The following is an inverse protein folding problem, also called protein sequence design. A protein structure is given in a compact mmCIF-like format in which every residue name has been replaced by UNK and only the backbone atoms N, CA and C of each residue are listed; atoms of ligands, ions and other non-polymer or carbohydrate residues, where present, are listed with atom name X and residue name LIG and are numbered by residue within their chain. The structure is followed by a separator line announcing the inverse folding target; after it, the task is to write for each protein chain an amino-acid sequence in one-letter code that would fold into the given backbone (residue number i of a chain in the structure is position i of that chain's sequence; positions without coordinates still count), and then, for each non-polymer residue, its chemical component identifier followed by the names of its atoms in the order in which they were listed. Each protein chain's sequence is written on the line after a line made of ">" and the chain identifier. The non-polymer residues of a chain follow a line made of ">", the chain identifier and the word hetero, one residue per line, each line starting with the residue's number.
data_IF_720318979502
#
_entry.id   IF_720318979502
#
_cell.length_a   1.000
_cell.length_b   1.000
_cell.length_c   1.000
_cell.angle_alpha   90.00
_cell.angle_beta   90.00
_cell.angle_gamma   90.00
#
_symmetry.space_group_name_H-M   'P 1'
#
loop_
_entity.id
_entity.type
_entity.pdbx_description
1 polymer ?
#
# COMPACT_ATOMS: atom_id res chain seq x y z
N UNK A 1 -25.75 -3.47 -15.75
CA UNK A 1 -25.44 -2.96 -14.59
C UNK A 1 -24.83 -3.65 -13.74
N UNK A 2 -23.64 -3.60 -13.54
CA UNK A 2 -22.62 -4.12 -12.42
C UNK A 2 -23.05 -3.19 -11.04
N UNK A 3 -23.93 -4.32 -10.07
CA UNK A 3 -24.59 -3.63 -9.03
C UNK A 3 -23.29 -3.32 -7.86
N UNK A 4 -22.53 -2.06 -7.58
CA UNK A 4 -21.64 -2.02 -6.83
C UNK A 4 -22.22 -2.15 -5.47
N UNK A 5 -21.04 -3.06 -5.11
CA UNK A 5 -21.00 -3.51 -3.31
C UNK A 5 -21.30 -2.39 -2.38
N UNK A 6 -21.90 -2.40 -1.62
CA UNK A 6 -21.50 -1.61 -0.10
C UNK A 6 -20.10 -1.61 0.64
N UNK A 7 -19.60 -0.61 0.80
CA UNK A 7 -18.58 -0.70 1.54
C UNK A 7 -18.06 -1.60 2.41
N UNK A 8 -19.20 -1.43 3.60
CA UNK A 8 -19.34 -2.44 4.31
C UNK A 8 -19.73 -4.54 3.84
N UNK A 9 -20.08 -4.42 2.97
CA UNK A 9 -19.85 -6.03 2.60
C UNK A 9 -18.60 -5.89 2.37
N UNK A 10 -18.01 -5.35 1.05
CA UNK A 10 -16.53 -5.25 0.78
C UNK A 10 -15.74 -5.50 1.87
N UNK A 11 -15.50 -5.08 3.32
CA UNK A 11 -15.14 -4.86 4.44
C UNK A 11 -15.34 -6.26 5.20
N UNK A 12 -16.37 -6.73 4.74
CA UNK A 12 -16.40 -8.42 5.56
C UNK A 12 -16.14 -9.34 4.45
N UNK A 13 -16.54 -8.97 3.33
CA UNK A 13 -15.81 -10.10 2.49
C UNK A 13 -14.48 -10.18 2.31
N UNK A 14 -13.56 -9.26 2.07
CA UNK A 14 -12.27 -8.84 1.93
C UNK A 14 -11.80 -9.74 3.18
N UNK A 15 -10.96 -10.75 2.53
CA UNK A 15 -10.14 -12.17 3.71
C UNK A 15 -8.75 -11.99 3.21
N UNK A 16 -7.63 -12.22 3.84
CA UNK A 16 -6.23 -12.70 3.51
C UNK A 16 -6.08 -14.34 2.78
N UNK A 17 -5.78 -14.20 1.74
CA UNK A 17 -5.91 -15.58 0.27
C UNK A 17 -4.43 -15.91 0.62
N UNK A 18 -4.27 -16.90 0.75
CA UNK A 18 -3.05 -17.31 0.98
C UNK A 18 -2.63 -18.52 -0.84
N UNK A 19 -3.70 -18.79 -1.25
CA UNK A 19 -3.66 -19.39 -2.63
C UNK A 19 -4.23 -18.87 -3.75
N UNK A 20 -3.56 -18.87 -4.93
CA UNK A 20 -4.31 -17.99 -5.98
C UNK A 20 -4.08 -19.34 -6.95
N UNK A 21 -5.03 -18.78 -7.95
CA UNK A 21 -4.82 -19.95 -9.47
C UNK A 21 -4.18 -18.83 -10.07
N UNK A 22 -3.06 -19.63 -9.89
CA UNK A 22 -2.12 -19.50 -10.84
C UNK A 22 -2.17 -19.40 -12.64
N UNK A 23 -3.29 -19.97 -13.04
CA UNK A 23 -3.47 -19.24 -14.86
C UNK A 23 -4.33 -17.93 -14.75
N UNK A 24 -4.54 -17.47 -13.91
CA UNK A 24 -5.28 -16.24 -13.83
C UNK A 24 -4.47 -14.92 -13.59
N UNK A 25 -4.31 -14.20 -15.16
CA UNK A 25 -3.76 -13.22 -14.94
C UNK A 25 -4.49 -11.74 -14.92
N UNK A 26 -3.65 -10.90 -13.86
CA UNK A 26 -4.34 -9.51 -14.14
C UNK A 26 -3.38 -8.73 -14.81
N UNK A 27 -4.08 -7.59 -16.10
CA UNK A 27 -3.72 -7.01 -16.70
C UNK A 27 -2.35 -5.81 -15.80
N UNK A 28 -1.57 -5.51 -16.54
CA UNK A 28 -0.90 -4.36 -16.45
C UNK A 28 -2.00 -2.75 -16.07
N UNK A 29 -2.60 -2.85 -16.92
CA UNK A 29 -3.84 -1.63 -16.82
C UNK A 29 -4.47 -1.40 -15.93
N UNK A 30 -5.55 -2.81 -15.24
CA UNK A 30 -6.01 -3.07 -14.66
C UNK A 30 -5.59 -2.69 -13.25
N UNK A 31 -4.12 -3.47 -13.11
CA UNK A 31 -3.22 -2.81 -11.70
C UNK A 31 -3.24 -1.35 -11.69
N UNK A 32 -2.75 -0.80 -12.52
CA UNK A 32 -2.66 0.55 -12.54
C UNK A 32 -3.94 1.66 -12.48
N UNK A 33 -4.78 0.50 -12.70
CA UNK A 33 -6.26 1.16 -12.63
C UNK A 33 -6.25 1.69 -10.72
N UNK A 34 -6.31 0.24 -10.47
CA UNK A 34 -6.85 -0.16 -8.60
C UNK A 34 -5.53 0.58 -8.26
N UNK A 35 -4.11 0.96 -8.54
CA UNK A 35 -3.31 1.58 -7.82
C UNK A 35 -3.31 3.10 -7.57
N UNK A 36 -3.86 3.64 -9.15
CA UNK A 36 -4.64 4.83 -9.22
C UNK A 36 -5.52 5.32 -8.37
N UNK A 37 -6.54 4.60 -8.42
CA UNK A 37 -8.02 4.79 -7.09
C UNK A 37 -7.51 5.12 -5.91
N UNK A 38 -6.67 3.70 -5.54
CA UNK A 38 -5.96 4.13 -4.11
C UNK A 38 -5.32 5.35 -3.71
N UNK A 39 -4.24 5.87 -4.56
CA UNK A 39 -3.87 6.80 -4.32
C UNK A 39 -5.10 8.27 -3.85
N UNK A 40 -5.93 7.70 -3.86
CA UNK A 40 -7.14 8.62 -3.05
C UNK A 40 -7.26 8.51 -0.91
N UNK A 41 -6.27 7.49 -0.76
CA UNK A 41 -5.61 7.11 0.60
C UNK A 41 -5.16 8.75 1.12
N UNK A 42 -5.55 9.21 2.08
CA UNK A 42 -4.84 10.58 2.92
C UNK A 42 -3.37 9.76 3.44
N UNK A 43 -2.76 10.69 3.18
CA UNK A 43 -1.33 10.42 4.02
C UNK A 43 -0.84 12.11 4.77
N UNK A 44 -0.18 11.58 5.81
CA UNK A 44 0.51 12.79 6.57
C UNK A 44 1.43 14.00 5.98
N UNK A 45 0.53 15.41 6.21
CA UNK A 45 0.60 16.29 5.57
C UNK A 45 0.27 16.27 3.88
N UNK A 46 -0.08 15.13 3.58
CA UNK A 46 -0.23 15.20 2.07
C UNK A 46 0.49 14.49 1.35
N UNK A 47 1.63 14.00 2.16
CA UNK A 47 2.99 13.57 1.56
C UNK A 47 3.13 12.21 0.59
N UNK A 48 2.49 11.60 0.66
CA UNK A 48 2.58 10.24 -0.30
C UNK A 48 3.59 9.77 -0.63
N UNK A 49 4.37 9.28 0.92
CA UNK A 49 5.21 8.29 0.71
C UNK A 49 5.61 7.20 0.44
N UNK A 50 4.72 6.37 -0.83
CA UNK A 50 4.34 5.43 -0.87
C UNK A 50 5.29 5.45 -2.45
N UNK A 51 5.80 4.46 -3.01
CA UNK A 51 6.13 3.93 -4.54
C UNK A 51 5.88 2.24 -4.65
N UNK A 52 5.57 2.38 -5.48
CA UNK A 52 4.69 0.68 -5.56
C UNK A 52 5.87 -0.04 -6.61
N UNK A 53 5.88 -1.37 -6.61
CA UNK A 53 6.77 -2.03 -7.39
C UNK A 53 6.02 -3.31 -7.81
N UNK A 54 5.59 -3.26 -9.07
CA UNK A 54 4.95 -4.41 -9.09
C UNK A 54 5.33 -5.53 -9.92
N UNK A 55 5.05 -6.65 -9.33
CA UNK A 55 6.13 -7.93 -10.01
C UNK A 55 5.13 -8.71 -10.42
N UNK A 56 5.11 -9.05 -11.94
CA UNK A 56 4.17 -9.72 -12.57
C UNK A 56 4.52 -11.29 -13.30
N UNK A 57 5.57 -10.58 -13.05
CA UNK A 57 6.86 -11.69 -13.70
C UNK A 57 7.12 -12.99 -12.54
N UNK A 58 7.23 -14.28 -13.20
CA UNK A 58 7.00 -15.40 -12.81
C UNK A 58 8.52 -15.77 -12.17
N UNK A 59 9.27 -15.26 -12.75
CA UNK A 59 10.79 -15.68 -11.91
C UNK A 59 11.44 -15.00 -11.03
N UNK A 60 10.86 -13.72 -11.30
CA UNK A 60 11.25 -12.53 -9.90
C UNK A 60 10.33 -13.14 -8.66
N UNK A 61 9.05 -13.46 -9.38
CA UNK A 61 8.42 -13.64 -7.72
C UNK A 61 8.80 -14.61 -7.38
N UNK A 62 9.48 -15.78 -7.95
CA UNK A 62 9.97 -16.87 -7.68
C UNK A 62 11.57 -16.19 -7.13
N UNK A 63 12.43 -15.75 -7.02
CA UNK A 63 13.28 -15.00 -6.48
C UNK A 63 13.10 -14.68 -5.21
N UNK A 64 12.04 -13.41 -5.81
CA UNK A 64 11.73 -13.27 -4.06
C UNK A 64 10.56 -13.52 -2.96
N UNK A 65 10.78 -15.28 -3.75
CA UNK A 65 10.25 -15.88 -2.71
C UNK A 65 11.14 -16.47 -1.84
N UNK A 66 12.44 -16.47 -1.96
CA UNK A 66 13.85 -17.09 -1.69
C UNK A 66 13.64 -16.05 -0.24
N UNK A 67 13.53 -14.84 -0.42
CA UNK A 67 14.07 -14.68 1.03
C UNK A 67 12.35 -13.61 1.75
N UNK A 68 11.47 -14.27 1.08
CA UNK A 68 10.27 -14.16 1.60
C UNK A 68 9.85 -15.57 2.40
N UNK A 69 10.41 -16.64 2.64
CA UNK A 69 10.06 -17.02 3.72
C UNK A 69 9.58 -18.79 2.90
N UNK A 70 9.65 -18.96 1.69
CA UNK A 70 8.90 -19.97 0.99
C UNK A 70 7.36 -19.73 0.97
N UNK A 71 6.90 -18.40 0.68
CA UNK A 71 5.29 -17.93 1.05
C UNK A 71 4.59 -18.67 -0.33
N UNK A 72 3.63 -19.78 -0.36
CA UNK A 72 3.04 -20.37 -1.62
C UNK A 72 1.95 -18.97 -1.96
N UNK A 73 1.72 -18.16 -1.36
CA UNK A 73 0.72 -17.22 -2.06
C UNK A 73 2.10 -16.07 -2.99
N UNK A 74 3.05 -15.81 -2.33
CA UNK A 74 3.66 -15.51 -3.67
C UNK A 74 3.92 -15.79 -5.03
N UNK A 75 3.80 -17.31 -5.26
CA UNK A 75 3.97 -18.27 -6.05
C UNK A 75 2.98 -18.14 -7.13
N UNK A 76 2.01 -18.19 -6.55
CA UNK A 76 0.73 -18.67 -6.97
C UNK A 76 0.16 -17.06 -7.29
N UNK A 77 -0.16 -16.36 -6.79
CA UNK A 77 -0.19 -14.52 -7.01
C UNK A 77 -0.55 -14.35 -8.84
N UNK A 78 -1.06 -13.57 -8.96
CA UNK A 78 -1.01 -12.68 -10.36
C UNK A 78 0.08 -12.12 -10.69
N UNK A 79 -0.03 -11.40 -9.54
CA UNK A 79 1.19 -10.34 -8.94
C UNK A 79 1.48 -10.28 -7.96
N UNK A 80 2.66 -9.69 -7.45
CA UNK A 80 2.91 -9.16 -5.74
C UNK A 80 2.72 -7.18 -6.37
N UNK A 81 2.36 -6.77 -5.20
CA UNK A 81 2.38 -5.47 -5.13
C UNK A 81 3.47 -5.22 -3.92
N UNK A 82 4.56 -4.28 -4.11
CA UNK A 82 5.50 -4.61 -3.08
C UNK A 82 5.25 -2.76 -2.45
N UNK A 83 4.89 -1.89 -1.87
CA UNK A 83 4.47 -1.06 -1.15
C UNK A 83 6.21 -1.08 -0.38
N UNK A 84 6.58 -0.11 -1.18
CA UNK A 84 7.90 1.10 -0.45
C UNK A 84 7.63 2.39 0.01
N UNK A 85 8.05 2.83 0.84
CA UNK A 85 8.57 4.11 1.50
C UNK A 85 9.21 5.15 0.89
N UNK A 86 9.32 6.10 0.22
CA UNK A 86 10.36 6.82 -0.10
C UNK A 86 10.11 8.03 1.36
N UNK A 87 11.51 7.97 2.35
CA UNK A 87 12.03 8.54 3.38
C UNK A 87 12.31 10.09 2.48
N UNK A 88 12.42 10.66 1.38
CA UNK A 88 12.50 11.91 1.13
C UNK A 88 11.48 12.38 0.13
N UNK A 89 9.92 12.11 0.68
CA UNK A 89 8.83 12.37 0.66
C UNK A 89 8.45 13.74 0.36
N UNK A 90 9.04 13.96 1.57
CA UNK A 90 8.75 15.85 1.65
C UNK A 90 9.43 16.81 0.58
N UNK A 91 10.43 16.16 -0.26
CA UNK A 91 11.16 17.33 -1.23
C UNK A 91 9.85 17.15 -2.39
N UNK A 92 8.70 16.91 -2.26
CA UNK A 92 7.72 16.85 -3.24
C UNK A 92 6.59 17.65 -2.97
N UNK A 93 6.93 18.19 -1.92
CA UNK A 93 5.84 19.16 -0.97
C UNK A 93 5.38 20.38 -1.66
N UNK A 94 6.16 20.96 -2.41
CA UNK A 94 5.91 22.38 -3.40
C UNK A 94 5.27 21.80 -4.61
N UNK A 95 5.34 20.77 -5.30
CA UNK A 95 4.85 20.06 -6.63
C UNK A 95 3.26 19.93 -5.77
N UNK A 96 3.25 19.19 -4.80
CA UNK A 96 1.72 18.59 -4.05
C UNK A 96 1.16 20.02 -3.52
N UNK A 97 1.77 20.52 -3.61
CA UNK A 97 1.15 22.38 -2.45
C UNK A 97 0.52 23.25 -4.11
N UNK A 98 1.39 23.00 -4.71
CA UNK A 98 1.00 23.93 -6.40
C UNK A 98 -0.18 23.14 -7.20
N UNK A 99 0.11 21.81 -7.16
CA UNK A 99 -1.04 21.32 -7.93
C UNK A 99 -2.39 21.34 -7.16
N UNK A 100 -2.15 21.68 -5.61
CA UNK A 100 -3.48 21.91 -5.18
C UNK A 100 -4.14 23.12 -5.68
N UNK A 101 -3.31 24.27 -5.82
CA UNK A 101 -3.51 25.76 -5.96
C UNK A 101 -4.20 25.70 -7.71
N UNK A 102 -3.43 24.97 -8.15
CA UNK A 102 -3.92 24.60 -10.01
C UNK A 102 -5.38 24.22 -9.87
N UNK A 103 -5.84 23.20 -9.11
CA UNK A 103 -7.04 22.66 -8.47
C UNK A 103 -8.16 23.26 -8.13
N UNK A 104 -7.37 24.57 -7.74
CA UNK A 104 -8.46 24.92 -6.66
C UNK A 104 -8.90 25.03 -5.47
N UNK A 105 -8.06 24.08 -4.77
CA UNK A 105 -7.97 23.40 -3.31
C UNK A 105 -7.69 24.60 -2.23
N UNK A 106 -6.82 25.29 -2.84
CA UNK A 106 -6.19 26.02 -1.64
C UNK A 106 -5.76 27.84 -2.30
N UNK A 107 -5.32 28.60 -1.88
CA UNK A 107 -4.88 30.20 -1.94
C UNK A 107 -2.88 29.93 -1.73
N UNK A 108 -2.56 30.09 -3.01
CA UNK A 108 -1.14 30.43 -3.34
C UNK A 108 -0.40 30.30 -2.04
N UNK A 109 -0.68 31.32 -1.00
CA UNK A 109 0.45 31.62 -0.17
C UNK A 109 0.00 30.73 1.23
N UNK A 110 -1.09 30.17 1.14
CA UNK A 110 -1.31 28.78 1.90
C UNK A 110 -0.40 28.12 1.21
N UNK A 111 -0.52 27.66 -0.11
CA UNK A 111 -0.25 26.56 -0.11
C UNK A 111 1.81 26.63 -0.09
N UNK A 112 1.84 27.42 -0.61
CA UNK A 112 3.48 28.04 0.25
C UNK A 112 4.43 27.94 1.72
N UNK A 113 3.53 28.42 2.24
CA UNK A 113 3.47 28.64 3.56
C UNK A 113 3.94 26.50 3.80
N UNK A 114 2.87 25.71 3.67
CA UNK A 114 2.45 24.12 3.50
C UNK A 114 3.48 23.38 3.63
N UNK A 115 4.17 24.26 1.96
CA UNK A 115 5.49 23.62 1.37
C UNK A 115 6.32 23.69 2.28
N UNK A 116 7.25 24.87 2.68
CA UNK A 116 7.95 25.37 3.55
C UNK A 116 8.01 24.51 5.00
N UNK A 117 6.70 24.66 5.70
CA UNK A 117 6.56 23.51 6.47
C UNK A 117 7.05 22.23 6.61
N UNK A 118 6.52 22.09 5.55
CA UNK A 118 6.76 20.25 5.46
C UNK A 118 8.22 20.28 5.48
N UNK A 119 8.77 20.56 4.34
CA UNK A 119 10.07 20.52 3.87
C UNK A 119 10.71 20.75 5.43
N UNK A 120 10.70 22.35 6.12
CA UNK A 120 11.53 22.11 7.74
C UNK A 120 10.99 20.81 8.41
N UNK A 121 10.14 20.57 8.39
CA UNK A 121 9.60 19.40 9.96
C UNK A 121 10.33 18.20 9.20
N UNK A 122 9.90 18.26 8.29
CA UNK A 122 10.18 16.31 7.63
C UNK A 122 11.93 16.04 7.53
N UNK A 123 12.37 17.31 7.25
CA UNK A 123 14.05 17.39 7.01
C UNK A 123 14.62 17.23 8.09
N UNK A 124 14.30 17.82 9.32
CA UNK A 124 14.50 17.73 10.79
C UNK A 124 14.30 16.93 11.65
N UNK A 125 13.00 16.20 11.36
CA UNK A 125 12.76 14.64 12.02
C UNK A 125 13.73 13.49 12.30
N UNK A 126 14.48 13.05 13.57
CA UNK A 126 14.44 12.32 13.34
C UNK A 126 14.24 10.52 12.31
N UNK A 127 15.05 10.02 11.82
CA UNK A 127 15.14 9.21 10.76
C UNK A 127 13.84 7.79 11.34
N UNK A 128 13.47 7.26 12.34
CA UNK A 128 13.10 6.68 13.00
C UNK A 128 11.64 6.91 13.18
N UNK A 129 11.20 8.35 13.87
CA UNK A 129 10.30 8.89 13.59
C UNK A 129 9.59 8.76 12.02
N UNK A 130 10.17 9.52 11.10
CA UNK A 130 9.79 9.81 9.81
C UNK A 130 9.49 8.04 9.33
N UNK A 131 9.73 7.24 9.48
CA UNK A 131 10.20 5.98 9.22
C UNK A 131 8.74 5.23 10.41
N UNK A 132 8.41 5.99 11.53
CA UNK A 132 6.95 5.79 11.84
C UNK A 132 5.62 6.29 10.86
N UNK A 133 6.04 7.29 10.45
CA UNK A 133 4.63 7.99 9.74
C UNK A 133 4.75 7.47 8.44
N UNK A 134 5.86 6.66 8.18
CA UNK A 134 5.74 6.31 6.67
C UNK A 134 5.41 4.76 6.56
N UNK A 135 5.19 4.24 7.64
CA UNK A 135 4.46 3.09 7.58
C UNK A 135 3.07 3.32 7.92
N UNK A 136 2.69 4.03 8.85
CA UNK A 136 1.43 4.45 8.96
C UNK A 136 0.47 4.92 8.13
N UNK A 137 1.25 5.73 7.16
CA UNK A 137 0.83 5.87 5.33
C UNK A 137 0.59 4.73 4.75
N UNK A 138 1.63 4.03 4.80
CA UNK A 138 1.28 2.36 4.05
C UNK A 138 0.40 1.56 4.50
N UNK A 139 0.11 1.54 5.72
CA UNK A 139 -0.85 0.97 6.27
C UNK A 139 -2.12 1.61 5.57
N UNK A 140 -2.32 2.84 5.25
CA UNK A 140 -3.83 3.39 4.76
C UNK A 140 -3.82 2.94 3.45
N UNK A 141 -3.14 3.28 2.84
CA UNK A 141 -3.03 2.57 1.01
C UNK A 141 -3.15 1.42 1.17
N UNK A 142 -2.42 0.58 1.64
CA UNK A 142 -2.52 -0.92 1.84
C UNK A 142 -3.82 -1.30 2.04
N UNK A 143 -4.58 -0.80 3.08
CA UNK A 143 -5.89 -0.69 3.32
C UNK A 143 -6.88 -0.76 1.88
N UNK A 144 -6.32 0.18 1.37
CA UNK A 144 -7.53 0.74 0.43
C UNK A 144 -7.12 0.10 -0.82
N UNK A 145 -6.27 -0.34 -1.47
CA UNK A 145 -5.90 -1.38 -3.03
C UNK A 145 -6.22 -2.67 -1.98
N UNK A 146 -6.55 -3.31 -1.14
CA UNK A 146 -7.06 -4.84 -0.53
C UNK A 146 -8.37 -4.43 -0.57
N UNK A 147 -9.42 -3.44 -0.65
CA UNK A 147 -10.79 -2.86 -0.61
C UNK A 147 -10.78 -3.17 -1.92
N UNK A 148 -10.42 -2.01 -2.61
CA UNK A 148 -10.82 -1.60 -4.14
C UNK A 148 -10.01 -3.04 -4.82
N UNK A 149 -9.52 -3.87 -4.68
CA UNK A 149 -8.84 -5.23 -5.31
C UNK A 149 -10.02 -6.02 -4.86
N UNK A 150 -10.71 -6.16 -3.74
CA UNK A 150 -11.71 -6.77 -3.62
C UNK A 150 -13.30 -6.60 -4.33
N UNK A 151 -13.47 -5.27 -4.81
CA UNK A 151 -14.57 -4.79 -5.18
C UNK A 151 -14.31 -5.44 -6.82
N UNK A 152 -13.09 -5.30 -7.17
CA UNK A 152 -12.99 -5.62 -8.59
C UNK A 152 -12.79 -7.32 -8.90
N UNK A 153 -13.20 -7.97 -8.00
CA UNK A 153 -12.98 -9.55 -7.75
C UNK A 153 -12.21 -10.15 -7.39
N UNK A 154 -11.07 -9.35 -7.52
CA UNK A 154 -9.79 -9.98 -6.69
C UNK A 154 -9.46 -10.31 -5.28
N UNK A 155 -8.81 -11.14 -5.13
CA UNK A 155 -8.21 -11.23 -3.50
C UNK A 155 -6.94 -10.78 -2.87
N UNK A 156 -6.70 -10.51 -1.84
CA UNK A 156 -5.44 -10.12 -1.30
C UNK A 156 -4.64 -10.75 -0.03
N UNK A 157 -3.30 -10.49 -0.26
CA UNK A 157 -2.87 -11.11 1.57
C UNK A 157 -1.56 -10.40 1.33
N UNK A 158 -1.65 -8.91 2.73
CA UNK A 158 -0.51 -8.10 3.34
C UNK A 158 0.68 -9.36 4.04
N UNK A 159 1.57 -9.45 3.18
CA UNK A 159 2.84 -9.86 4.19
C UNK A 159 4.11 -8.61 4.16
N UNK A 160 4.43 -8.96 6.01
CA UNK A 160 5.03 -7.82 6.21
C UNK A 160 6.97 -8.95 6.47
N UNK A 161 6.19 -10.33 6.25
CA UNK A 161 7.46 -11.34 7.00
C UNK A 161 8.17 -11.83 5.87
N UNK A 162 9.08 -10.78 5.41
CA UNK A 162 10.16 -10.97 4.48
C UNK A 162 11.71 -10.13 4.95
N UNK A 163 12.78 -10.75 4.47
CA UNK A 163 14.01 -10.13 4.53
C UNK A 163 13.93 -8.64 3.76
N UNK A 164 13.81 -7.53 4.07
CA UNK A 164 13.56 -6.17 3.58
C UNK A 164 15.19 -6.37 2.67
N UNK A 165 16.04 -6.29 3.60
CA UNK A 165 17.38 -5.81 2.87
C UNK A 165 17.49 -6.64 1.54
N UNK A 166 17.55 -7.67 1.62
CA UNK A 166 17.98 -8.78 0.70
C UNK A 166 16.39 -8.24 -0.51
N UNK A 167 15.57 -7.88 -0.12
CA UNK A 167 14.51 -7.12 -1.25
C UNK A 167 15.05 -6.06 -1.87
N UNK A 168 15.43 -4.82 -0.94
CA UNK A 168 15.79 -3.80 -1.20
C UNK A 168 17.29 -3.84 -2.37
N UNK A 169 17.93 -4.64 -2.12
CA UNK A 169 19.87 -5.22 -2.66
C UNK A 169 18.92 -5.85 -4.22
N UNK A 170 17.81 -6.67 -4.08
CA UNK A 170 17.59 -7.85 -5.50
C UNK A 170 16.60 -6.58 -6.52
N UNK A 171 16.09 -5.90 -5.67
CA UNK A 171 15.03 -4.42 -6.04
C UNK A 171 15.92 -3.41 -7.05
N UNK A 172 17.37 -3.55 -6.82
CA UNK A 172 18.37 -1.98 -6.60
C UNK A 172 17.28 -0.81 -6.23
N UNK A 173 16.71 -0.71 -4.91
CA UNK A 173 16.19 0.22 -4.60
C UNK A 173 17.19 1.03 -4.18
N UNK A 174 17.13 2.65 -4.40
CA UNK A 174 17.75 3.21 -4.09
C UNK A 174 17.12 3.58 -2.78
N UNK A 175 18.15 4.33 -1.70
CA UNK A 175 19.03 4.80 -0.14
C UNK A 175 17.55 5.23 0.40
N UNK A 176 16.91 6.39 -0.47
CA UNK A 176 15.52 7.06 0.30
C UNK A 176 14.73 6.00 -0.38
N UNK A 177 14.82 4.72 -0.75
CA UNK A 177 13.36 3.58 -0.68
C UNK A 177 13.52 2.65 0.34
N UNK A 178 12.68 2.14 0.95
CA UNK A 178 12.38 1.69 1.86
C UNK A 178 11.33 0.40 1.92
N UNK A 179 11.36 -0.76 2.00
CA UNK A 179 10.39 -2.65 1.70
C UNK A 179 9.39 -1.95 2.64
N UNK A 180 8.47 -1.60 2.90
CA UNK A 180 7.09 -1.69 3.98
C UNK A 180 6.77 -3.02 3.68
N UNK A 181 6.00 -3.34 3.06
CA UNK A 181 4.80 -4.49 2.83
C UNK A 181 4.66 -5.06 1.46
N UNK A 182 4.60 -6.27 0.97
CA UNK A 182 4.76 -7.06 -0.08
C UNK A 182 2.91 -7.23 0.17
N UNK A 183 2.00 -7.40 -1.34
CA UNK A 183 0.78 -7.35 -1.10
C UNK A 183 0.90 -8.91 -2.46
N UNK A 184 0.16 -9.67 -2.11
CA UNK A 184 -0.03 -10.77 -3.00
C UNK A 184 -1.28 -10.23 -3.83
N UNK A 185 -1.52 -10.33 -4.68
CA UNK A 185 -2.93 -10.12 -5.43
C UNK A 185 -3.26 -11.35 -6.42
N UNK A 186 -4.89 -11.87 -6.70
CA UNK A 186 -4.97 -12.63 -8.05
C UNK A 186 -6.56 -13.65 -7.76
N UNK A 187 -6.86 -14.24 -8.38
CA UNK A 187 -7.79 -14.89 -8.05
C UNK A 187 -7.74 -16.19 -6.75
N UNK A 188 -8.42 -15.94 -6.05
CA UNK A 188 -8.54 -17.20 -4.83
C UNK A 188 -9.02 -18.54 -5.29
N UNK A 189 -7.71 -19.38 -5.37
CA UNK A 189 -7.98 -21.06 -6.00
C UNK A 189 -9.08 -21.72 -5.07
N UNK A 190 -9.94 -21.19 -3.79
CA UNK A 190 -10.24 -21.70 -3.01
C UNK A 190 -10.97 -20.78 -1.76
N UNK A 191 -11.80 -20.97 -0.93
CA UNK A 191 -12.12 -20.12 0.33
C UNK A 191 -11.12 -19.59 1.16
N UNK A 192 -10.89 -18.84 1.77
CA UNK A 192 -9.83 -18.25 2.75
C UNK A 192 -10.51 -18.59 4.15
N UNK A 193 -9.11 -18.97 5.20
CA UNK A 193 -9.82 -19.16 6.34
C UNK A 193 -10.38 -18.03 7.32
N UNK A 194 -11.55 -18.16 8.24
CA UNK A 194 -11.86 -16.93 8.89
C UNK A 194 -10.88 -16.71 9.80
N UNK A 195 -11.05 -15.40 10.40
CA UNK A 195 -10.53 -15.01 11.38
C UNK A 195 -11.34 -14.44 12.68
N UNK A 196 -11.27 -14.53 13.51
CA UNK A 196 -11.82 -13.92 14.26
C UNK A 196 -11.34 -12.97 14.98
N UNK A 197 -12.44 -11.91 15.90
CA UNK A 197 -11.95 -10.82 16.56
C UNK A 197 -12.49 -10.83 17.80
N UNK A 198 -11.97 -9.92 18.44
CA UNK A 198 -11.68 -9.33 19.89
C UNK A 198 -13.07 -8.81 20.32
N UNK A 199 -14.03 -8.99 21.31
CA UNK A 199 -15.27 -8.16 21.75
C UNK A 199 -14.63 -6.84 21.32
N UNK A 200 -15.57 -6.05 21.09
CA UNK A 200 -15.44 -4.24 20.97
C UNK A 200 -15.48 -3.73 22.32
N UNK A 201 -15.71 -4.43 23.14
CA UNK A 201 -15.83 -3.35 24.76
C UNK A 201 -14.84 -3.90 25.32
N UNK A 202 -13.43 -4.72 24.59
CA UNK A 202 -12.09 -4.93 25.10
C UNK A 202 -11.30 -3.91 24.18
N UNK A 203 -11.69 -3.42 23.29
CA UNK A 203 -10.92 -2.79 22.34
C UNK A 203 -11.05 -0.89 22.49
N UNK A 204 -12.60 -0.80 23.11
CA UNK A 204 -12.93 0.65 23.71
C UNK A 204 -12.92 0.96 24.61
N UNK A 205 -12.63 2.44 25.20
CA UNK A 205 -12.56 3.26 26.56
C UNK A 205 -13.34 4.47 25.86
N UNK A 206 -14.03 4.80 26.46
CA UNK A 206 -14.78 6.35 26.07
C UNK A 206 -14.19 7.11 27.75
N UNK A 207 -13.23 8.30 27.18
CA UNK A 207 -12.90 9.37 27.89
C UNK A 207 -11.73 9.08 29.07
N UNK A 208 -11.41 7.96 29.17
CA UNK A 208 -10.39 7.97 29.88
C UNK A 208 -9.36 6.26 29.86
#
# INVERSE_FOLDING_TARGET
>A
MTTTKPVKQIMHERKSVRKYNANTTISRETIMQLLEDATSSPSSSNMQPWRFIVIDDKEIQKNINIFSFNQEQIETASAIIAVIGDTEMYLNAEEIYSKNVELGYMPEEIASKLAQDSLAMYGAIPKEALLNIIHFDAGLISMQIMLLAKEMGYDTVPMGGFDKSKFAEYMELPSNEVPILLLAIGEAAGPAYGSSRLPIERLVRFNK
#
